data_IF_792400767864
#
_entry.id   IF_792400767864
#
_cell.length_a   1.000
_cell.length_b   1.000
_cell.length_c   1.000
_cell.angle_alpha   90.00
_cell.angle_beta   90.00
_cell.angle_gamma   90.00
#
_symmetry.space_group_name_H-M   'P 1'
#
loop_
_entity.id
_entity.type
_entity.pdbx_description
1 polymer ?
#
# COMPACT_ATOMS: atom_id res chain seq x y z
N UNK A 1 0.71 0.74 2.47
CA UNK A 1 0.49 -0.87 2.06
C UNK A 1 -0.27 -1.49 3.36
N UNK A 2 -1.42 -2.13 3.61
CA UNK A 2 -1.72 -2.52 4.72
C UNK A 2 -0.87 -3.43 5.72
N UNK A 3 -0.90 -3.14 7.10
CA UNK A 3 -0.02 -4.09 7.65
C UNK A 3 -0.60 -5.95 7.61
N UNK A 4 -1.74 -5.92 6.89
CA UNK A 4 -2.42 -7.15 6.66
C UNK A 4 -1.79 -8.28 6.86
N UNK A 5 -0.32 -8.81 6.28
CA UNK A 5 0.04 -9.97 6.22
C UNK A 5 0.38 -10.54 8.26
N UNK A 6 1.07 -9.42 8.63
CA UNK A 6 1.40 -9.69 10.06
C UNK A 6 0.37 -10.02 10.75
N UNK A 7 -1.03 -9.17 10.53
CA UNK A 7 -2.03 -9.59 11.10
C UNK A 7 -2.76 -10.41 10.24
N UNK A 8 -2.78 -10.59 9.43
CA UNK A 8 -3.60 -11.67 9.04
C UNK A 8 -2.98 -13.33 9.05
N UNK A 9 -1.33 -13.61 9.68
CA UNK A 9 -0.79 -14.55 9.89
C UNK A 9 -1.75 -14.57 11.53
N UNK A 10 -1.38 -13.13 12.04
CA UNK A 10 -1.87 -13.67 13.45
C UNK A 10 -3.59 -13.96 13.45
N UNK A 11 -4.55 -13.25 12.84
CA UNK A 11 -5.66 -14.03 12.95
C UNK A 11 -6.14 -15.23 12.47
N UNK A 12 -5.08 -15.86 12.17
CA UNK A 12 -5.17 -17.10 11.74
C UNK A 12 -4.81 -18.22 12.77
N UNK A 13 -3.79 -17.88 13.47
CA UNK A 13 -3.87 -18.00 15.00
C UNK A 13 -2.78 -17.52 15.83
N UNK A 14 -3.59 -16.85 17.00
CA UNK A 14 -3.03 -15.59 17.81
C UNK A 14 -1.84 -16.74 18.30
N UNK A 15 -1.99 -17.85 19.22
CA UNK A 15 -0.75 -18.36 20.02
C UNK A 15 0.15 -18.57 19.30
N UNK A 16 0.64 -19.62 17.58
CA UNK A 16 1.85 -19.64 16.65
C UNK A 16 2.29 -18.42 16.41
N UNK A 17 1.18 -17.13 16.11
CA UNK A 17 1.92 -15.91 16.19
C UNK A 17 2.57 -15.06 17.42
N UNK A 18 1.84 -15.64 18.39
CA UNK A 18 3.37 -14.99 19.89
C UNK A 18 4.33 -16.28 19.68
N UNK A 19 4.57 -17.25 19.21
CA UNK A 19 5.76 -18.11 19.54
C UNK A 19 6.62 -17.68 17.94
N UNK A 20 6.11 -17.30 17.12
CA UNK A 20 6.57 -16.53 15.76
C UNK A 20 7.37 -15.26 16.34
N UNK A 21 6.63 -14.45 16.88
CA UNK A 21 7.20 -13.17 17.55
C UNK A 21 7.91 -12.97 18.63
N UNK A 22 7.82 -13.78 19.49
CA UNK A 22 8.67 -14.24 20.62
C UNK A 22 10.20 -14.56 20.09
N UNK A 23 10.31 -14.99 19.19
CA UNK A 23 11.83 -15.43 18.63
C UNK A 23 12.47 -14.63 17.52
N UNK A 24 11.40 -13.75 16.84
CA UNK A 24 11.67 -12.77 15.79
C UNK A 24 12.17 -11.74 16.56
N UNK A 25 11.44 -11.45 17.46
CA UNK A 25 11.96 -9.74 18.40
C UNK A 25 13.00 -9.96 19.37
N UNK A 26 13.27 -11.40 20.02
CA UNK A 26 13.79 -11.90 21.22
C UNK A 26 13.27 -11.28 22.40
N UNK A 27 12.07 -11.27 22.51
CA UNK A 27 10.87 -11.04 23.86
C UNK A 27 10.09 -11.85 24.18
N UNK A 28 10.91 -12.92 24.97
CA UNK A 28 10.08 -14.39 25.28
C UNK A 28 8.44 -14.16 26.27
N UNK A 29 8.65 -13.31 26.55
CA UNK A 29 7.36 -12.54 27.90
C UNK A 29 6.36 -11.77 25.58
N UNK A 30 6.42 -11.75 25.01
CA UNK A 30 5.28 -11.18 23.48
C UNK A 30 4.34 -12.39 23.82
N UNK A 31 3.00 -11.65 23.71
CA UNK A 31 2.10 -12.23 23.56
C UNK A 31 1.04 -11.45 22.53
N UNK A 32 0.68 -11.88 21.37
CA UNK A 32 0.05 -11.31 20.05
C UNK A 32 -1.21 -10.64 20.85
N UNK A 33 -2.04 -11.49 21.18
CA UNK A 33 -3.58 -10.66 21.59
C UNK A 33 -3.48 -9.68 22.55
N UNK A 34 -2.10 -9.16 23.32
CA UNK A 34 -2.17 -8.22 24.34
C UNK A 34 -1.25 -7.39 23.79
N UNK A 35 0.00 -7.64 22.89
CA UNK A 35 1.34 -6.41 22.56
C UNK A 35 0.99 -6.37 20.89
N UNK A 36 0.55 -7.36 20.19
CA UNK A 36 0.65 -6.95 18.97
C UNK A 36 0.23 -5.77 18.35
N UNK A 37 -0.75 -5.18 18.68
CA UNK A 37 -1.59 -3.62 18.44
C UNK A 37 -0.09 -2.33 19.12
N UNK A 38 0.41 -2.40 19.87
CA UNK A 38 1.28 -1.84 20.42
C UNK A 38 2.51 -2.28 19.38
N UNK A 39 2.81 -3.38 18.76
CA UNK A 39 4.47 -3.79 18.26
C UNK A 39 3.33 -3.25 16.51
N UNK A 40 2.50 -3.41 16.27
CA UNK A 40 2.10 -2.70 14.96
C UNK A 40 2.41 -1.10 14.89
N UNK A 41 1.96 -0.61 15.76
CA UNK A 41 2.10 0.76 15.70
C UNK A 41 3.67 1.28 16.03
N UNK A 42 4.42 0.59 16.51
CA UNK A 42 5.73 0.95 16.49
C UNK A 42 6.72 0.27 15.35
N UNK A 43 6.48 -0.80 14.46
CA UNK A 43 6.85 -1.39 13.28
C UNK A 43 6.49 -0.36 12.27
N UNK A 44 4.57 0.18 12.38
CA UNK A 44 4.01 0.73 10.91
C UNK A 44 3.65 1.78 11.59
N UNK A 45 4.01 3.10 12.17
CA UNK A 45 3.69 3.81 12.55
C UNK A 45 2.75 4.95 11.40
N UNK A 46 3.70 4.94 10.19
CA UNK A 46 2.62 5.78 9.20
C UNK A 46 1.73 4.96 8.49
N UNK A 47 0.92 3.84 8.96
CA UNK A 47 -0.57 3.14 8.54
C UNK A 47 -1.27 3.33 9.97
N UNK A 48 -0.56 4.10 10.75
CA UNK A 48 -1.25 4.45 12.07
C UNK A 48 -1.86 5.71 12.22
N UNK A 49 -1.18 6.37 11.61
CA UNK A 49 -0.41 8.14 11.49
C UNK A 49 -2.27 8.93 10.67
N UNK A 50 -2.69 7.91 9.98
CA UNK A 50 -4.02 8.44 8.77
C UNK A 50 -5.10 7.08 9.04
N UNK A 51 -6.15 7.61 9.05
CA UNK A 51 -7.21 6.44 8.41
C UNK A 51 -6.60 5.40 7.50
N UNK A 52 -7.12 3.92 7.57
CA UNK A 52 -6.72 3.21 6.21
C UNK A 52 -7.19 3.61 5.24
N UNK A 53 -6.56 3.99 3.98
CA UNK A 53 -7.34 4.22 2.53
C UNK A 53 -7.35 2.86 2.02
N UNK A 54 -8.75 2.37 1.28
CA UNK A 54 -8.95 1.26 0.62
C UNK A 54 -7.44 1.23 -0.43
N UNK A 55 -6.96 -0.62 -0.61
CA UNK A 55 -6.08 -0.68 -1.35
C UNK A 55 -6.59 -0.77 -2.87
N UNK A 56 -7.53 -0.57 -3.25
CA UNK A 56 -8.59 -0.14 -4.41
C UNK A 56 -9.40 0.64 -4.19
N UNK A 57 -9.29 1.62 -5.09
CA UNK A 57 -10.54 2.58 -5.26
C UNK A 57 -11.74 2.71 -6.56
N UNK A 58 -12.81 1.90 -6.38
CA UNK A 58 -14.01 1.84 -6.98
C UNK A 58 -13.78 3.04 -8.08
N UNK A 59 -13.68 3.01 -9.37
CA UNK A 59 -13.64 4.10 -10.17
C UNK A 59 -15.05 4.08 -10.85
N UNK A 60 -16.23 4.72 -10.71
CA UNK A 60 -17.59 4.87 -11.50
C UNK A 60 -17.26 4.85 -13.22
N UNK A 61 -17.93 4.17 -14.10
CA UNK A 61 -17.14 4.29 -15.48
C UNK A 61 -17.33 5.50 -16.09
N UNK A 62 -17.56 6.59 -15.80
CA UNK A 62 -17.51 7.76 -16.18
C UNK A 62 -15.80 8.38 -15.77
N UNK A 63 -15.33 8.05 -14.84
CA UNK A 63 -14.23 8.03 -14.33
C UNK A 63 -13.47 7.30 -15.01
N UNK A 64 -13.41 6.44 -14.98
CA UNK A 64 -12.57 5.20 -16.06
C UNK A 64 -12.07 5.63 -17.53
N UNK A 65 -13.51 5.89 -17.93
CA UNK A 65 -13.40 6.48 -19.27
C UNK A 65 -12.37 7.69 -19.38
N UNK A 66 -12.72 8.62 -18.38
CA UNK A 66 -11.55 9.46 -18.94
C UNK A 66 -10.62 9.09 -18.16
N UNK A 67 -9.85 8.54 -17.33
CA UNK A 67 -8.78 8.03 -16.91
C UNK A 67 -7.99 7.14 -17.87
N UNK A 68 -8.47 6.92 -18.54
CA UNK A 68 -8.23 5.82 -20.18
C UNK A 68 -7.46 6.93 -20.81
N UNK A 69 -8.57 7.71 -21.75
CA UNK A 69 -8.75 9.14 -22.14
C UNK A 69 -7.15 9.88 -21.78
N UNK A 70 -6.61 9.72 -20.29
CA UNK A 70 -5.55 10.56 -19.86
C UNK A 70 -4.22 9.70 -20.03
N UNK A 71 -4.04 8.36 -20.16
CA UNK A 71 -3.10 7.30 -20.57
C UNK A 71 -2.86 7.49 -22.05
N UNK A 72 -3.46 7.56 -23.01
CA UNK A 72 -2.87 7.90 -24.41
C UNK A 72 -2.46 9.06 -24.81
N UNK A 73 -2.72 10.47 -23.65
CA UNK A 73 -1.85 11.30 -24.35
C UNK A 73 -0.13 11.19 -23.87
N UNK A 74 0.37 10.55 -23.31
CA UNK A 74 1.83 10.91 -22.73
C UNK A 74 3.06 9.79 -23.58
N UNK A 75 2.21 9.97 -24.97
CA UNK A 75 3.61 9.15 -26.11
C UNK A 75 3.30 9.23 -27.33
N UNK A 76 3.24 11.22 -27.27
CA UNK A 76 2.58 11.40 -28.86
C UNK A 76 3.12 13.20 -29.13
N UNK A 77 4.32 13.59 -28.56
CA UNK A 77 5.00 14.71 -29.55
C UNK A 77 6.36 15.25 -29.46
N UNK A 78 6.77 14.35 -30.16
CA UNK A 78 8.19 15.03 -30.87
C UNK A 78 8.42 14.56 -31.97
N UNK A 79 7.56 15.68 -33.05
CA UNK A 79 7.72 15.71 -34.69
C UNK A 79 6.78 17.02 -35.09
N UNK A 80 7.71 18.50 -34.79
CA UNK A 80 7.28 19.32 -35.56
C UNK A 80 8.46 18.97 -36.52
N UNK A 81 8.02 19.24 -37.69
CA UNK A 81 8.63 19.57 -38.92
C UNK A 81 9.12 21.05 -38.76
N UNK A 82 10.28 21.16 -38.79
CA UNK A 82 10.84 22.39 -39.16
C UNK A 82 11.39 22.45 -40.94
N UNK A 83 10.51 23.29 -41.39
CA UNK A 83 10.26 23.46 -42.82
C UNK A 83 10.00 24.79 -42.82
N UNK A 84 11.01 25.88 -43.67
CA UNK A 84 10.36 26.63 -44.64
C UNK A 84 10.17 28.27 -43.67
N UNK A 85 11.59 29.29 -43.74
CA UNK A 85 10.97 30.06 -43.98
C UNK A 85 12.02 30.80 -44.83
N UNK A 86 11.41 31.19 -45.87
CA UNK A 86 11.80 32.20 -47.12
C UNK A 86 12.32 33.27 -46.75
N UNK A 87 13.52 33.51 -47.06
CA UNK A 87 14.21 35.32 -47.54
C UNK A 87 15.36 34.85 -48.79
#
# INVERSE_FOLDING_TARGET
MDPMVLRRLAARDPGQASVVFRRLLKRPRFDWSRDGDALMREVKPGYFDRPPRPRVSPLSERLAEFAKGRRSGRIGSAAIRSGIGRR
#
